data_IF_397531091297
#
_entry.id   IF_397531091297
#
_cell.length_a   1.000
_cell.length_b   1.000
_cell.length_c   1.000
_cell.angle_alpha   90.00
_cell.angle_beta   90.00
_cell.angle_gamma   90.00
#
_symmetry.space_group_name_H-M   'P 1'
#
loop_
_entity.id
_entity.type
_entity.pdbx_description
1 polymer ?
#
# COMPACT_ATOMS: atom_id res chain seq x y z
N UNK A 1 46.98 48.13 23.21
CA UNK A 1 46.27 47.70 23.76
C UNK A 1 44.91 46.85 22.78
N UNK A 2 45.39 45.86 22.09
CA UNK A 2 45.14 45.29 21.08
C UNK A 2 43.80 44.71 21.01
N UNK A 3 43.02 44.72 20.25
CA UNK A 3 41.34 44.77 19.70
C UNK A 3 41.45 42.80 19.36
N UNK A 4 40.71 42.12 20.89
CA UNK A 4 40.26 40.87 20.45
C UNK A 4 39.45 40.40 20.75
N UNK A 5 38.31 41.26 19.71
CA UNK A 5 37.23 40.73 19.63
C UNK A 5 36.22 40.52 18.54
N UNK A 6 36.95 40.43 17.35
CA UNK A 6 35.81 40.16 15.86
C UNK A 6 36.50 38.55 15.60
N UNK A 7 35.90 37.21 15.91
CA UNK A 7 36.36 35.81 15.71
C UNK A 7 35.81 34.79 16.32
N UNK A 8 34.22 35.43 16.66
CA UNK A 8 33.48 34.14 17.05
C UNK A 8 31.77 33.99 16.04
N UNK A 9 31.52 35.18 15.54
CA UNK A 9 30.11 34.79 15.09
C UNK A 9 30.20 34.27 13.70
N UNK A 10 30.79 33.12 13.43
CA UNK A 10 30.70 32.33 12.12
C UNK A 10 30.69 31.18 12.39
N UNK A 11 30.00 30.40 13.57
CA UNK A 11 29.68 29.25 13.92
C UNK A 11 28.32 29.21 14.45
N UNK A 12 27.10 29.75 14.65
CA UNK A 12 26.01 29.89 15.57
C UNK A 12 25.19 30.41 14.20
N UNK A 13 25.59 29.85 13.27
CA UNK A 13 24.36 29.75 12.05
C UNK A 13 23.97 28.37 11.33
N UNK A 14 24.97 27.91 11.83
CA UNK A 14 25.11 26.29 11.04
C UNK A 14 23.58 25.48 11.85
N UNK A 15 23.72 25.67 13.07
CA UNK A 15 23.37 24.90 13.99
C UNK A 15 21.70 25.37 14.48
N UNK A 16 20.94 26.19 14.00
CA UNK A 16 19.48 26.88 13.69
C UNK A 16 18.87 26.03 12.76
N UNK A 17 19.12 25.86 11.68
CA UNK A 17 18.50 25.07 10.53
C UNK A 17 18.75 23.79 11.50
N UNK A 18 18.71 23.28 13.10
CA UNK A 18 18.45 21.85 13.53
C UNK A 18 17.44 21.32 13.76
N UNK A 19 16.40 20.54 12.81
CA UNK A 19 15.40 19.93 13.13
C UNK A 19 13.94 20.70 13.26
N UNK A 20 13.29 21.45 11.90
CA UNK A 20 11.90 21.93 12.44
C UNK A 20 10.81 19.99 12.95
N UNK A 21 10.61 19.90 13.78
CA UNK A 21 9.81 18.73 14.32
C UNK A 21 9.10 18.02 13.62
N UNK A 22 8.54 18.34 13.08
CA UNK A 22 7.75 18.25 11.59
C UNK A 22 9.01 17.15 10.27
N UNK A 23 9.68 18.06 10.18
CA UNK A 23 10.56 17.35 8.74
C UNK A 23 11.44 16.36 9.60
N UNK A 24 11.77 16.37 11.09
CA UNK A 24 11.75 14.57 11.88
C UNK A 24 11.09 13.88 11.77
N UNK A 25 9.56 14.29 11.59
CA UNK A 25 8.79 13.41 11.89
C UNK A 25 8.45 12.41 10.70
N UNK A 26 8.25 13.47 9.62
CA UNK A 26 8.06 12.82 8.19
C UNK A 26 9.39 12.06 7.83
N UNK A 27 10.77 12.30 8.11
CA UNK A 27 11.79 11.61 7.65
C UNK A 27 11.57 10.73 8.62
N UNK A 28 11.28 9.79 9.82
CA UNK A 28 11.28 8.73 10.53
C UNK A 28 10.28 8.03 10.13
N UNK A 29 8.53 8.66 9.71
CA UNK A 29 7.91 7.65 8.70
C UNK A 29 8.25 7.13 7.77
N UNK A 30 9.09 7.90 6.71
CA UNK A 30 9.40 7.26 5.49
C UNK A 30 10.48 6.43 6.36
N UNK A 31 11.30 6.33 6.65
CA UNK A 31 13.10 5.49 7.13
C UNK A 31 11.96 4.63 7.94
N UNK A 32 11.21 4.39 8.37
CA UNK A 32 10.81 3.38 8.84
C UNK A 32 10.00 2.50 7.94
N UNK A 33 8.70 3.34 6.79
CA UNK A 33 8.17 2.75 5.93
C UNK A 33 9.46 1.79 5.23
N UNK A 34 10.08 2.68 4.46
CA UNK A 34 10.98 2.16 3.62
C UNK A 34 11.65 0.83 4.13
N UNK A 35 12.16 0.52 5.52
CA UNK A 35 12.60 -0.52 5.99
C UNK A 35 11.73 -1.78 6.03
N UNK A 36 10.36 -1.29 6.37
CA UNK A 36 9.33 -2.63 6.42
C UNK A 36 9.17 -2.83 5.40
N UNK A 37 9.09 -2.05 3.87
CA UNK A 37 8.80 -2.22 2.53
C UNK A 37 9.67 -3.07 2.23
N UNK A 38 11.32 -2.69 2.42
CA UNK A 38 12.46 -2.98 2.22
C UNK A 38 12.38 -4.72 2.04
N UNK A 39 11.86 -5.18 3.57
CA UNK A 39 11.45 -6.32 4.65
C UNK A 39 11.37 -7.27 3.66
N UNK A 40 9.91 -6.92 3.47
CA UNK A 40 8.78 -7.30 2.76
C UNK A 40 9.46 -7.74 1.04
N UNK A 41 9.98 -6.79 0.44
CA UNK A 41 10.21 -7.03 -0.86
C UNK A 41 11.24 -8.12 -0.34
N UNK A 42 12.73 -7.97 0.37
CA UNK A 42 13.63 -9.52 -0.04
C UNK A 42 12.88 -10.69 0.55
N UNK A 43 11.95 -10.41 1.38
CA UNK A 43 11.75 -11.42 1.79
C UNK A 43 10.38 -12.35 0.59
N UNK A 44 9.71 -11.54 -0.14
CA UNK A 44 9.26 -12.24 -1.30
C UNK A 44 9.78 -12.68 -2.31
N UNK A 45 11.15 -12.07 -2.66
CA UNK A 45 12.32 -12.38 -3.68
C UNK A 45 12.75 -12.98 -3.31
N UNK A 46 13.32 -13.55 -1.54
CA UNK A 46 13.91 -14.51 -1.09
C UNK A 46 12.58 -15.87 -1.24
N UNK A 47 11.34 -15.52 -1.33
CA UNK A 47 10.63 -16.99 -1.32
C UNK A 47 10.19 -17.75 -3.07
N UNK A 48 10.30 -16.43 -3.50
CA UNK A 48 10.16 -16.40 -5.08
C UNK A 48 11.48 -17.59 -5.56
N UNK A 49 12.81 -16.97 -5.31
CA UNK A 49 14.37 -17.72 -5.44
C UNK A 49 13.91 -19.20 -4.80
N UNK A 50 13.70 -19.52 -3.78
CA UNK A 50 13.45 -20.79 -3.49
C UNK A 50 12.69 -21.66 -3.60
N UNK A 51 11.76 -21.02 -4.44
CA UNK A 51 10.55 -21.99 -5.17
C UNK A 51 10.17 -22.72 -4.18
N UNK A 52 9.77 -22.67 -2.93
CA UNK A 52 9.40 -22.73 -1.91
C UNK A 52 7.68 -22.63 -1.78
N UNK A 53 6.73 -23.84 -2.30
CA UNK A 53 5.43 -23.63 -1.91
C UNK A 53 5.36 -23.65 -0.61
N UNK A 54 5.48 -22.36 0.00
CA UNK A 54 5.08 -22.09 1.32
C UNK A 54 3.27 -22.29 1.79
N UNK A 55 2.31 -21.84 0.46
CA UNK A 55 1.22 -21.91 0.56
C UNK A 55 0.51 -23.61 0.34
N UNK A 56 1.40 -24.83 0.18
CA UNK A 56 1.13 -26.10 0.65
C UNK A 56 0.79 -26.64 1.92
N UNK A 57 1.77 -25.91 2.57
CA UNK A 57 2.64 -25.83 4.16
C UNK A 57 1.59 -25.27 4.89
N UNK A 58 0.74 -24.23 4.67
CA UNK A 58 0.32 -23.03 5.32
C UNK A 58 -1.87 -23.98 5.50
N UNK A 59 -2.33 -24.11 6.74
CA UNK A 59 -3.12 -24.61 6.90
C UNK A 59 -4.34 -24.08 6.93
N UNK A 60 -4.27 -22.86 6.47
CA UNK A 60 -4.98 -21.01 6.49
C UNK A 60 -5.69 -21.44 4.90
N UNK A 61 -6.91 -20.44 4.90
CA UNK A 61 -7.22 -19.78 3.46
C UNK A 61 -6.40 -18.68 3.44
N UNK A 62 -6.33 -18.31 2.45
CA UNK A 62 -5.77 -16.89 1.63
C UNK A 62 -6.46 -15.58 2.36
N UNK A 63 -7.54 -15.83 2.48
CA UNK A 63 -8.15 -14.75 3.37
C UNK A 63 -8.12 -14.69 4.80
N UNK A 64 -7.34 -15.80 5.44
CA UNK A 64 -7.54 -15.31 6.71
C UNK A 64 -6.36 -14.25 6.82
N UNK A 65 -5.14 -13.91 6.11
CA UNK A 65 -4.19 -12.98 6.40
C UNK A 65 -4.68 -11.48 6.29
N UNK A 66 -5.35 -11.34 5.26
CA UNK A 66 -5.99 -10.23 5.12
C UNK A 66 -7.17 -9.54 6.05
N UNK A 67 -7.83 -10.39 6.63
CA UNK A 67 -8.97 -10.18 7.80
C UNK A 67 -8.25 -10.16 9.20
N UNK A 68 -6.79 -10.86 9.19
CA UNK A 68 -5.90 -10.02 10.65
C UNK A 68 -5.29 -8.98 10.28
N UNK A 69 -4.99 -8.67 9.34
CA UNK A 69 -4.36 -7.04 8.97
C UNK A 69 -5.20 -6.20 8.95
N UNK A 70 -6.48 -6.43 8.52
CA UNK A 70 -7.71 -5.52 8.80
C UNK A 70 -7.86 -5.06 10.48
N UNK A 71 -7.87 -6.21 10.82
CA UNK A 71 -8.18 -6.61 12.41
C UNK A 71 -7.30 -5.60 13.27
N UNK A 72 -6.11 -6.08 12.72
CA UNK A 72 -4.92 -5.03 13.47
C UNK A 72 -5.00 -3.55 13.31
N UNK A 73 -5.37 -3.13 12.15
CA UNK A 73 -5.59 -1.85 11.75
C UNK A 73 -6.43 -1.33 12.33
N UNK A 74 -7.38 -1.62 12.20
CA UNK A 74 -8.96 -1.88 13.14
C UNK A 74 -8.59 -0.80 14.59
N UNK A 75 -7.80 -2.17 14.99
CA UNK A 75 -7.73 -2.19 16.68
C UNK A 75 -6.66 -1.39 16.90
N UNK A 76 -5.59 -1.07 16.12
CA UNK A 76 -4.25 0.23 16.20
C UNK A 76 -5.39 1.48 16.30
N UNK A 77 -5.91 1.17 15.24
CA UNK A 77 -6.48 3.02 15.14
C UNK A 77 -8.25 3.31 16.17
N UNK A 78 -8.60 2.24 16.46
CA UNK A 78 -10.41 2.49 17.81
C UNK A 78 -9.07 2.50 18.93
N UNK A 79 -8.01 2.36 19.12
CA UNK A 79 -6.86 1.96 20.33
C UNK A 79 -5.88 3.12 20.45
N UNK A 80 -6.29 4.25 20.68
CA UNK A 80 -4.56 4.36 20.77
C UNK A 80 -3.46 4.36 21.13
N UNK A 81 -4.40 3.82 22.73
CA UNK A 81 -3.18 3.52 24.04
C UNK A 81 -2.82 2.31 23.47
N UNK A 82 -3.25 1.25 22.54
CA UNK A 82 -2.06 0.41 22.92
C UNK A 82 -1.03 0.44 21.61
N UNK A 83 -0.86 1.80 21.12
CA UNK A 83 0.42 2.20 20.57
C UNK A 83 0.77 3.13 21.63
N UNK A 84 0.71 3.29 22.75
CA UNK A 84 1.55 3.74 23.79
C UNK A 84 2.05 3.16 24.54
N UNK A 85 1.69 1.46 24.23
CA UNK A 85 2.60 0.66 24.79
C UNK A 85 3.61 0.16 24.22
N UNK A 86 5.14 0.40 24.10
CA UNK A 86 6.37 0.18 23.19
C UNK A 86 6.98 -0.97 22.90
N UNK A 87 6.23 -2.04 23.34
CA UNK A 87 6.65 -3.52 23.08
C UNK A 87 5.10 -3.93 22.05
N UNK A 88 3.76 -3.38 22.58
CA UNK A 88 3.00 -3.85 21.96
C UNK A 88 2.88 -3.31 20.41
N UNK A 89 3.08 -2.07 20.12
CA UNK A 89 3.36 -1.35 18.86
C UNK A 89 4.13 -2.29 17.78
N UNK A 90 5.44 -2.76 18.37
CA UNK A 90 6.33 -3.62 17.37
C UNK A 90 5.48 -4.86 17.17
N UNK A 91 5.06 -5.34 18.39
CA UNK A 91 4.45 -7.16 18.05
C UNK A 91 3.07 -6.73 17.16
N UNK A 92 2.59 -5.68 17.01
CA UNK A 92 1.52 -5.52 16.07
C UNK A 92 1.68 -5.46 14.57
N UNK A 93 3.13 -4.22 14.68
CA UNK A 93 3.43 -4.07 13.25
C UNK A 93 4.47 -5.10 12.97
N UNK A 94 4.51 -6.26 13.14
CA UNK A 94 5.40 -7.32 13.16
C UNK A 94 4.37 -8.67 12.70
N UNK A 95 3.46 -8.51 13.29
CA UNK A 95 2.15 -9.16 12.99
C UNK A 95 1.81 -9.06 11.75
N UNK A 96 1.44 -7.77 11.43
CA UNK A 96 0.76 -7.07 10.11
C UNK A 96 1.73 -7.38 9.04
N UNK A 97 3.10 -7.29 9.11
CA UNK A 97 4.30 -7.35 8.41
C UNK A 97 4.11 -9.10 7.78
N UNK A 98 3.97 -10.17 8.62
CA UNK A 98 4.48 -11.23 8.30
C UNK A 98 2.73 -11.81 7.86
N UNK A 99 1.71 -11.42 8.14
CA UNK A 99 0.83 -11.38 7.55
C UNK A 99 0.54 -11.11 5.85
N UNK A 100 1.38 -9.51 5.75
CA UNK A 100 1.31 -9.60 4.87
C UNK A 100 2.28 -10.43 3.69
N UNK A 101 3.62 -10.46 4.26
CA UNK A 101 4.24 -11.16 3.50
C UNK A 101 3.84 -12.55 2.91
N UNK A 102 2.88 -13.29 4.00
CA UNK A 102 2.29 -14.57 3.66
C UNK A 102 1.09 -14.39 2.69
N UNK A 103 0.32 -12.85 2.69
CA UNK A 103 -0.41 -12.80 1.74
C UNK A 103 0.03 -12.68 0.53
N UNK A 104 0.92 -11.62 0.04
CA UNK A 104 1.78 -11.14 -0.59
C UNK A 104 2.48 -12.48 -1.54
N UNK A 105 2.37 -13.36 -0.90
CA UNK A 105 3.18 -14.86 -1.46
C UNK A 105 2.58 -15.40 -2.30
N UNK A 106 0.99 -15.69 -1.77
CA UNK A 106 -0.38 -16.36 -2.90
C UNK A 106 -0.36 -16.08 -4.21
N UNK A 107 -0.05 -14.48 -4.22
CA UNK A 107 -0.35 -13.41 -5.77
C UNK A 107 0.97 -13.82 -6.42
N UNK A 108 2.51 -13.61 -5.39
CA UNK A 108 3.41 -13.33 -6.25
C UNK A 108 3.72 -14.52 -6.49
N UNK A 109 3.65 -15.58 -6.06
CA UNK A 109 3.82 -17.33 -6.63
C UNK A 109 2.92 -17.36 -8.08
N UNK A 110 1.64 -17.10 -8.12
CA UNK A 110 1.11 -16.85 -9.68
C UNK A 110 1.44 -16.29 -10.88
N UNK A 111 2.17 -14.98 -10.25
CA UNK A 111 3.78 -14.18 -10.90
C UNK A 111 4.53 -14.64 -11.29
N UNK A 112 5.40 -14.80 -12.52
CA UNK A 112 6.75 -15.03 -12.58
C UNK A 112 7.74 -14.38 -12.09
N UNK A 113 9.20 -14.73 -11.63
CA UNK A 113 9.97 -13.57 -10.61
C UNK A 113 10.69 -12.28 -11.77
N UNK A 114 10.11 -12.35 -12.94
CA UNK A 114 10.42 -11.35 -13.83
C UNK A 114 9.27 -10.36 -14.10
N UNK A 115 7.99 -10.67 -13.84
CA UNK A 115 6.73 -9.98 -14.13
C UNK A 115 6.93 -9.34 -12.39
N UNK A 116 7.15 -10.29 -11.97
CA UNK A 116 6.67 -9.23 -10.18
C UNK A 116 7.72 -8.27 -9.79
N UNK A 117 9.25 -8.52 -10.43
CA UNK A 117 10.18 -7.57 -10.39
C UNK A 117 9.56 -5.91 -11.18
N UNK A 118 9.32 -6.15 -11.92
CA UNK A 118 9.11 -5.21 -13.13
C UNK A 118 7.71 -4.72 -12.31
N UNK A 119 6.78 -5.58 -11.41
CA UNK A 119 5.24 -4.57 -11.17
C UNK A 119 5.82 -4.27 -9.98
N UNK A 120 6.51 -4.84 -9.00
CA UNK A 120 7.20 -4.06 -7.96
C UNK A 120 8.06 -2.34 -8.11
N UNK A 121 8.61 -2.52 -9.23
CA UNK A 121 9.00 -1.25 -10.31
C UNK A 121 8.18 -0.29 -10.11
N UNK A 122 7.41 -0.69 -11.24
CA UNK A 122 6.33 0.08 -11.05
C UNK A 122 5.25 0.77 -10.27
N UNK A 123 4.99 -0.15 -9.45
CA UNK A 123 4.17 0.49 -8.13
C UNK A 123 5.33 1.41 -7.54
N UNK A 124 6.55 1.38 -7.22
CA UNK A 124 7.43 1.96 -7.04
C UNK A 124 7.25 3.85 -7.02
N UNK A 125 7.26 3.42 -7.94
CA UNK A 125 7.62 4.85 -9.31
C UNK A 125 5.73 5.46 -9.60
N UNK A 126 4.56 4.89 -9.38
CA UNK A 126 3.51 5.55 -9.12
C UNK A 126 3.43 6.06 -7.87
N UNK A 127 3.86 4.96 -7.15
CA UNK A 127 3.52 5.63 -5.40
C UNK A 127 4.62 6.99 -4.93
N UNK A 128 5.94 7.25 -5.24
CA UNK A 128 6.53 8.39 -5.39
C UNK A 128 6.17 9.40 -6.38
N UNK A 129 5.65 9.46 -7.24
CA UNK A 129 4.50 10.35 -7.78
C UNK A 129 3.63 10.54 -7.20
N UNK A 130 2.63 9.39 -6.57
CA UNK A 130 1.35 10.00 -5.59
C UNK A 130 1.90 10.77 -4.37
N UNK A 131 3.10 9.94 -3.55
CA UNK A 131 3.25 10.91 -2.62
C UNK A 131 3.96 12.32 -2.72
N UNK A 132 4.47 11.82 -3.83
CA UNK A 132 5.13 13.86 -4.39
C UNK A 132 3.92 14.47 -4.68
N UNK A 133 3.21 14.00 -5.27
CA UNK A 133 2.17 15.08 -5.46
C UNK A 133 1.03 15.73 -4.33
N UNK A 134 0.92 14.68 -3.52
CA UNK A 134 0.53 14.98 -1.89
C UNK A 134 1.27 15.76 -1.40
N UNK A 135 2.31 15.87 -1.37
CA UNK A 135 3.35 16.73 -0.54
C UNK A 135 3.44 18.33 -1.16
N UNK A 136 3.34 18.28 -2.77
CA UNK A 136 3.37 19.21 -3.09
C UNK A 136 1.95 19.98 -3.81
N UNK A 137 0.84 19.14 -3.89
CA UNK A 137 -0.14 19.74 -4.23
C UNK A 137 -0.63 21.20 -3.19
N UNK A 138 -1.11 22.45 -3.70
CA UNK A 138 -1.47 23.64 -2.86
C UNK A 138 -2.83 23.09 -2.32
N UNK A 139 -3.37 23.23 -1.38
CA UNK A 139 -4.59 23.02 -0.10
C UNK A 139 -5.65 23.71 -1.06
N UNK A 140 -6.10 25.03 -1.94
CA UNK A 140 -6.51 25.46 -2.68
C UNK A 140 -7.56 24.43 -4.12
N UNK A 141 -6.53 23.60 -4.52
CA UNK A 141 -6.44 22.73 -5.52
C UNK A 141 -7.72 21.25 -4.79
N UNK A 142 -7.67 21.50 -3.64
CA UNK A 142 -8.47 20.34 -3.13
C UNK A 142 -9.99 20.20 -2.77
N UNK A 143 -10.64 19.90 -3.46
CA UNK A 143 -12.27 19.95 -2.54
C UNK A 143 -11.92 19.84 -0.96
N UNK A 144 -12.26 20.64 -0.20
CA UNK A 144 -12.01 20.55 0.99
C UNK A 144 -11.91 19.77 1.62
N UNK A 145 -11.35 19.63 2.82
CA UNK A 145 -10.72 18.68 3.37
C UNK A 145 -12.28 17.59 3.89
N UNK A 146 -13.32 17.88 4.42
CA UNK A 146 -14.41 17.71 4.35
C UNK A 146 -14.88 16.66 3.50
N UNK A 147 -14.77 17.32 2.14
CA UNK A 147 -15.57 16.39 0.89
C UNK A 147 -14.68 15.14 0.61
N UNK A 148 -13.26 15.22 0.82
CA UNK A 148 -12.12 14.76 0.38
C UNK A 148 -12.54 13.40 1.58
N UNK A 149 -12.36 13.55 2.68
CA UNK A 149 -13.02 12.13 3.98
C UNK A 149 -14.43 11.95 3.71
N UNK A 150 -15.43 12.27 3.51
CA UNK A 150 -16.61 12.14 3.53
C UNK A 150 -16.27 11.04 2.29
N UNK A 151 -15.91 11.14 0.49
CA UNK A 151 -15.63 10.35 -0.19
C UNK A 151 -15.20 9.05 0.07
N UNK A 152 -13.68 9.29 0.99
CA UNK A 152 -13.21 8.29 1.44
C UNK A 152 -14.11 7.20 2.49
N UNK A 153 -14.89 7.46 3.58
CA UNK A 153 -15.73 7.21 4.34
C UNK A 153 -16.48 6.49 3.32
N UNK A 154 -17.02 7.10 2.29
CA UNK A 154 -18.21 6.52 1.56
C UNK A 154 -17.61 4.86 0.42
N UNK A 155 -16.33 5.48 -0.06
CA UNK A 155 -15.32 4.52 -0.52
C UNK A 155 -15.20 3.29 0.38
N UNK A 156 -14.76 3.64 1.79
CA UNK A 156 -14.56 2.44 2.40
C UNK A 156 -16.15 1.85 3.31
N UNK A 157 -17.22 2.35 3.14
CA UNK A 157 -18.69 1.72 3.56
C UNK A 157 -18.81 0.77 2.31
N UNK A 158 -18.76 1.79 1.02
CA UNK A 158 -19.25 0.39 -0.68
C UNK A 158 -17.51 -0.94 -0.35
N UNK A 159 -16.37 -0.56 -0.09
CA UNK A 159 -15.43 -1.92 0.15
C UNK A 159 -16.04 -2.49 1.11
N UNK A 160 -16.59 -2.27 2.45
CA UNK A 160 -16.50 -3.53 3.71
C UNK A 160 -17.74 -4.02 2.98
N UNK A 161 -19.09 -3.35 2.31
CA UNK A 161 -20.62 -3.70 1.69
C UNK A 161 -19.69 -4.88 0.26
N UNK A 162 -19.13 -4.45 -0.70
CA UNK A 162 -19.06 -5.44 -1.38
C UNK A 162 -18.00 -6.97 -0.38
N UNK A 163 -16.92 -6.14 0.00
CA UNK A 163 -16.00 -7.14 0.64
C UNK A 163 -16.77 -8.53 1.75
N UNK A 164 -17.99 -7.99 2.04
CA UNK A 164 -18.85 -8.83 2.64
C UNK A 164 -19.70 -9.71 1.91
N UNK A 165 -20.03 -8.85 0.52
CA UNK A 165 -21.05 -9.79 -0.48
C UNK A 165 -19.96 -11.00 -1.00
N UNK A 166 -18.83 -10.36 -1.25
CA UNK A 166 -17.72 -11.17 -1.92
C UNK A 166 -18.00 -12.41 -1.17
N UNK A 167 -17.39 -12.32 0.54
CA UNK A 167 -17.50 -13.30 1.01
C UNK A 167 -18.03 -14.16 1.27
N UNK A 168 -19.51 -14.18 1.30
CA UNK A 168 -20.27 -15.04 1.30
C UNK A 168 -20.69 -15.18 0.13
N UNK A 169 -20.56 -14.78 -1.15
CA UNK A 169 -21.31 -15.21 -2.77
C UNK A 169 -19.92 -16.12 -3.62
N UNK A 170 -18.43 -15.93 -3.00
CA UNK A 170 -17.62 -16.60 -3.44
C UNK A 170 -17.07 -16.02 -5.01
N UNK A 171 -18.32 -15.34 -5.54
CA UNK A 171 -18.25 -14.40 -7.03
C UNK A 171 -17.12 -13.95 -7.55
N UNK A 172 -16.00 -14.18 -8.50
CA UNK A 172 -15.03 -13.63 -9.00
C UNK A 172 -15.29 -11.74 -9.63
N UNK A 173 -16.52 -12.11 -10.04
CA UNK A 173 -16.82 -10.62 -10.48
C UNK A 173 -17.10 -9.88 -9.27
N UNK A 174 -17.52 -9.69 -7.96
CA UNK A 174 -17.34 -9.65 -6.90
C UNK A 174 -16.19 -9.07 -6.77
N UNK A 175 -15.14 -10.01 -6.51
CA UNK A 175 -13.55 -9.41 -6.09
C UNK A 175 -13.16 -8.88 -6.93
N UNK A 176 -13.39 -8.79 -8.52
CA UNK A 176 -12.65 -7.81 -10.12
C UNK A 176 -13.46 -6.51 -9.10
N UNK A 177 -14.89 -6.29 -8.88
CA UNK A 177 -15.12 -4.90 -8.11
C UNK A 177 -14.65 -4.40 -6.85
N UNK A 178 -14.48 -5.52 -6.16
CA UNK A 178 -13.89 -4.95 -4.64
C UNK A 178 -12.54 -5.00 -4.64
N UNK A 179 -11.62 -5.22 -5.87
CA UNK A 179 -9.87 -4.98 -5.92
C UNK A 179 -10.00 -3.08 -7.13
N UNK A 180 -10.98 -3.06 -7.57
CA UNK A 180 -11.43 -1.88 -8.52
C UNK A 180 -11.57 -0.91 -8.10
N UNK A 181 -12.58 -1.14 -6.83
CA UNK A 181 -13.03 -0.04 -5.82
C UNK A 181 -11.70 0.26 -4.72
N UNK A 182 -11.19 -0.62 -3.93
CA UNK A 182 -9.92 -0.99 -3.38
C UNK A 182 -8.99 0.08 -4.06
N UNK A 183 -8.56 -0.03 -5.04
CA UNK A 183 -7.22 0.80 -6.08
C UNK A 183 -7.91 2.03 -5.99
N UNK A 184 -9.03 2.63 -6.76
CA UNK A 184 -9.56 3.96 -6.89
C UNK A 184 -9.33 4.61 -5.59
N UNK A 185 -9.73 4.00 -4.06
CA UNK A 185 -9.35 4.54 -2.48
C UNK A 185 -8.00 5.06 -2.69
N UNK A 186 -6.95 3.46 -2.95
CA UNK A 186 -5.74 3.88 -2.87
C UNK A 186 -5.12 5.09 -3.56
N UNK A 187 -5.68 4.88 -4.71
CA UNK A 187 -5.11 6.61 -5.34
C UNK A 187 -5.05 7.96 -4.94
N UNK A 188 -6.46 7.65 -4.00
CA UNK A 188 -7.07 8.79 -3.48
C UNK A 188 -6.35 9.31 -2.32
N UNK A 189 -6.20 8.16 -1.64
CA UNK A 189 -6.06 7.89 -0.11
C UNK A 189 -4.50 8.49 0.07
N UNK A 190 -3.63 8.15 -0.69
CA UNK A 190 -2.38 8.13 -0.80
C UNK A 190 -1.38 9.49 -0.54
N UNK A 191 -2.59 10.39 -1.79
CA UNK A 191 -1.71 11.87 -1.75
C UNK A 191 -2.28 12.69 -0.50
N UNK A 192 -3.49 12.53 0.24
CA UNK A 192 -3.68 12.47 1.57
C UNK A 192 -3.75 12.23 2.67
N UNK A 193 -2.77 10.94 2.77
CA UNK A 193 -2.06 10.70 3.89
C UNK A 193 -0.42 10.98 3.70
N UNK A 194 -0.11 11.65 2.61
CA UNK A 194 1.50 12.36 2.72
C UNK A 194 0.73 13.69 2.56
N UNK A 195 -0.46 14.31 2.71
CA UNK A 195 -0.44 15.57 3.04
C UNK A 195 -0.66 15.61 4.07
N UNK A 196 -1.65 15.11 5.19
CA UNK A 196 -1.49 14.77 6.39
C UNK A 196 -0.08 14.71 7.35
N UNK A 197 0.27 13.71 6.77
CA UNK A 197 1.88 13.84 7.24
C UNK A 197 2.76 14.80 7.14
N UNK A 198 2.44 15.86 5.76
CA UNK A 198 3.58 16.47 6.00
C UNK A 198 2.29 18.03 7.11
N UNK A 199 1.74 17.79 7.35
CA UNK A 199 1.10 18.90 8.50
C UNK A 199 0.13 19.90 7.81
N UNK A 200 -0.10 19.38 6.48
CA UNK A 200 -0.86 20.41 6.02
C UNK A 200 -2.29 20.79 5.81
N UNK A 201 -2.54 19.94 7.08
CA UNK A 201 -4.35 20.03 7.40
C UNK A 201 -4.03 20.80 8.46
N UNK A 202 -4.80 22.20 8.30
CA UNK A 202 -4.31 23.28 9.36
C UNK A 202 -5.12 22.64 10.80
N UNK A 203 -5.84 21.46 10.48
CA UNK A 203 -7.02 21.18 11.95
C UNK A 203 -6.27 20.70 13.25
N UNK A 204 -4.99 19.94 12.49
CA UNK A 204 -4.12 18.53 13.49
C UNK A 204 -3.01 19.27 13.84
N UNK A 205 -3.39 20.58 14.77
CA UNK A 205 -2.07 21.12 15.83
C UNK A 205 -1.10 19.71 16.35
N UNK A 206 0.42 19.63 15.95
CA UNK A 206 0.94 18.91 16.24
C UNK A 206 0.77 17.67 16.24
N UNK A 207 1.09 16.59 15.28
CA UNK A 207 0.89 15.47 15.15
C UNK A 207 1.87 14.61 16.67
N UNK A 208 1.38 13.94 17.35
CA UNK A 208 1.86 13.45 18.22
C UNK A 208 3.11 11.96 17.54
N UNK A 209 3.98 12.33 18.21
CA UNK A 209 4.92 10.99 17.95
C UNK A 209 4.22 9.81 18.38
N UNK A 210 3.07 9.43 18.92
CA UNK A 210 2.31 8.49 19.72
C UNK A 210 1.53 7.53 17.67
N UNK A 211 1.70 8.57 16.56
CA UNK A 211 0.87 8.60 15.92
C UNK A 211 1.79 8.18 14.46
N UNK A 212 3.23 8.22 14.78
CA UNK A 212 4.36 7.98 14.07
C UNK A 212 3.81 6.50 13.55
N UNK A 213 3.64 5.55 14.54
CA UNK A 213 3.47 3.66 14.13
C UNK A 213 2.74 3.97 13.22
N UNK A 214 1.36 4.19 13.79
CA UNK A 214 -0.07 4.53 12.59
C UNK A 214 0.17 4.96 11.23
N UNK A 215 0.31 6.31 11.01
CA UNK A 215 1.20 6.72 9.82
C UNK A 215 2.42 5.70 8.97
N UNK A 216 3.63 5.17 10.01
CA UNK A 216 4.02 4.46 9.26
C UNK A 216 3.95 3.11 8.65
N UNK A 217 2.55 2.48 9.02
CA UNK A 217 1.95 1.26 8.74
C UNK A 217 0.67 1.49 7.85
N UNK A 218 0.56 2.45 7.91
CA UNK A 218 -0.43 3.21 6.57
C UNK A 218 0.09 3.29 5.44
N UNK A 219 1.28 3.97 5.45
CA UNK A 219 2.12 4.02 4.09
C UNK A 219 2.66 2.90 4.01
N UNK A 220 3.13 1.97 4.82
CA UNK A 220 3.47 0.68 4.12
C UNK A 220 2.03 -0.26 3.95
N UNK A 221 1.31 -0.55 4.19
CA UNK A 221 0.09 -1.08 3.48
C UNK A 221 -0.54 -0.48 3.00
N UNK A 222 -1.09 0.86 2.31
CA UNK A 222 -0.74 1.74 1.14
C UNK A 222 -0.46 0.72 0.28
N UNK A 223 1.11 0.89 0.50
CA UNK A 223 2.13 0.25 -0.98
C UNK A 223 1.88 -1.24 -1.33
N UNK A 224 1.63 -2.08 -0.15
CA UNK A 224 1.84 -3.36 -0.07
C UNK A 224 0.21 -3.62 -0.67
N UNK A 225 -0.99 -3.04 -0.24
CA UNK A 225 -2.03 -3.14 -1.11
C UNK A 225 -2.23 -2.62 -2.83
N UNK A 226 -1.52 -1.77 -3.20
CA UNK A 226 -1.39 -1.37 -4.38
C UNK A 226 -0.70 -2.31 -4.92
N UNK A 227 0.45 -2.40 -4.57
CA UNK A 227 1.39 -3.78 -5.43
C UNK A 227 -0.06 -4.97 -5.29
N UNK A 228 -0.52 -5.41 -4.61
CA UNK A 228 -1.61 -6.16 -4.75
C UNK A 228 -2.53 -6.14 -5.95
N UNK A 229 -3.14 -4.81 -5.63
CA UNK A 229 -3.91 -4.36 -6.64
C UNK A 229 -3.40 -4.53 -8.22
N UNK A 230 -2.44 -3.96 -8.63
CA UNK A 230 -1.63 -3.59 -9.77
C UNK A 230 -1.60 -5.80 -10.18
N UNK A 231 -0.86 -6.38 -9.80
CA UNK A 231 -0.47 -7.51 -9.72
C UNK A 231 -2.09 -8.69 -10.06
N UNK A 232 -3.36 -8.49 -9.00
CA UNK A 232 -4.79 -8.68 -9.62
C UNK A 232 -5.30 -8.67 -10.95
N UNK A 233 -4.65 -7.06 -11.14
CA UNK A 233 -5.29 -6.82 -12.73
C UNK A 233 -4.51 -7.18 -13.73
N UNK A 234 -3.19 -7.30 -13.56
CA UNK A 234 -2.33 -7.81 -14.35
C UNK A 234 -2.63 -9.61 -14.50
N UNK A 235 -3.31 -10.26 -13.64
CA UNK A 235 -3.16 -11.62 -13.36
C UNK A 235 -5.02 -12.11 -14.22
N UNK A 236 -5.85 -11.39 -14.33
CA UNK A 236 -7.06 -11.14 -14.80
C UNK A 236 -7.34 -10.88 -16.31
N UNK A 237 -6.05 -9.37 -16.30
CA UNK A 237 -5.87 -9.51 -17.58
C UNK A 237 -5.29 -10.33 -18.46
N UNK A 238 -4.37 -11.46 -18.11
CA UNK A 238 -3.62 -12.66 -18.70
C UNK A 238 -4.76 -13.71 -18.85
N UNK A 239 -5.86 -13.67 -18.02
CA UNK A 239 -6.50 -14.94 -17.87
C UNK A 239 -7.96 -14.45 -19.15
N UNK A 240 -8.05 -13.02 -19.01
CA UNK A 240 -9.03 -12.39 -20.17
C UNK A 240 -8.42 -12.83 -22.03
N UNK A 241 -7.03 -12.66 -21.66
CA UNK A 241 -6.26 -12.81 -22.74
C UNK A 241 -6.08 -13.92 -23.39
N UNK A 242 -5.84 -14.38 -22.34
CA UNK A 242 -5.98 -16.70 -22.74
C UNK A 242 -7.47 -17.02 -23.30
N UNK A 243 -8.36 -16.21 -22.69
CA UNK A 243 -10.01 -17.16 -23.19
C UNK A 243 -9.83 -16.62 -24.87
N UNK A 244 -9.67 -15.35 -24.76
CA UNK A 244 -9.70 -14.43 -26.26
C UNK A 244 -9.00 -15.04 -27.26
N UNK A 245 -7.73 -15.15 -27.12
CA UNK A 245 -7.04 -16.50 -28.00
C UNK A 245 -7.74 -18.05 -28.25
N UNK A 246 -8.52 -18.30 -27.49
CA UNK A 246 -8.83 -19.46 -27.15
C UNK A 246 -10.18 -19.68 -28.45
N UNK A 247 -11.03 -18.55 -28.13
CA UNK A 247 -12.01 -18.34 -29.24
C UNK A 247 -12.15 -18.30 -30.72
N UNK A 248 -10.76 -17.30 -30.76
CA UNK A 248 -10.31 -17.27 -32.32
C UNK A 248 -9.73 -18.36 -32.85
N UNK A 249 -9.23 -19.47 -32.41
CA UNK A 249 -8.75 -20.81 -33.01
C UNK A 249 -10.00 -21.42 -33.07
N UNK A 250 -10.97 -21.80 -32.27
CA UNK A 250 -12.02 -22.62 -32.08
C UNK A 250 -13.00 -21.88 -33.38
N UNK A 251 -13.03 -20.84 -33.74
CA UNK A 251 -13.44 -20.18 -34.85
C UNK A 251 -12.97 -20.48 -36.57
N UNK A 252 -11.66 -20.58 -36.15
CA UNK A 252 -11.09 -20.88 -37.17
C UNK A 252 -11.11 -22.28 -37.95
N UNK A 253 -11.15 -23.35 -36.57
CA UNK A 253 -11.09 -24.48 -36.92
C UNK A 253 -12.68 -24.98 -37.45
N UNK A 254 -13.54 -24.50 -36.69
CA UNK A 254 -15.05 -24.94 -37.18
C UNK A 254 -15.01 -24.30 -38.78
N UNK A 255 -14.67 -23.25 -39.38
CA UNK A 255 -14.48 -22.21 -40.79
C UNK A 255 -13.74 -23.62 -41.15
N UNK A 256 -12.81 -23.93 -41.18
CA UNK A 256 -11.89 -25.25 -41.90
C UNK A 256 -12.62 -26.33 -42.35
N UNK A 257 -13.46 -26.94 -40.93
CA UNK A 257 -14.18 -28.08 -40.90
C UNK A 257 -15.48 -27.55 -41.96
N UNK A 258 -16.10 -27.23 -42.00
CA UNK A 258 -17.23 -26.49 -42.93
C UNK A 258 -17.02 -26.44 -43.98
N UNK A 259 -15.99 -25.73 -44.45
CA UNK A 259 -15.66 -25.56 -45.90
C UNK A 259 -14.49 -27.13 -46.85
N UNK A 260 -14.32 -28.25 -45.53
CA UNK A 260 -14.00 -29.47 -46.40
C UNK A 260 -14.97 -30.70 -46.62
N UNK A 261 -16.22 -29.75 -46.18
CA UNK A 261 -17.79 -31.18 -46.26
C UNK A 261 -18.59 -30.57 -46.82
N UNK A 262 -18.04 -29.22 -47.45
CA UNK A 262 -18.87 -28.77 -48.84
C UNK A 262 -18.09 -28.97 -50.72
#
# INVERSE_FOLDING_TARGET
MDNIYHQDNARATVNSVIDDPMTQFIHSIYHMSLIMIGLTVVSWVLLLLTNTRPHQHLPFPGYVPVIVIFLAMVTMHCIPGIAYCSPCKWMMAGLVMVCTIVAGCFITFELGLLTTVLVMLCVAVILLVLNFSGAKCPQEILPGGLWSTMLMLVLLLVLVVVGIAQLCTGNEELLETFVAVLFIMLVIAIPIQAQFNHGRLDVVEVVPREHLMICTLTVYLHTVMFFCCISYFIEVSEKKAATASTDVHGHEVESVTERNYN
#
